data_IF_854154760497
#
_entry.id   IF_854154760497
#
_cell.length_a   1.000
_cell.length_b   1.000
_cell.length_c   1.000
_cell.angle_alpha   90.00
_cell.angle_beta   90.00
_cell.angle_gamma   90.00
#
_symmetry.space_group_name_H-M   'P 1'
#
loop_
_entity.id
_entity.type
_entity.pdbx_description
1 polymer ?
#
# COMPACT_ATOMS: atom_id res chain seq x y z
N UNK A 1 -35.67 35.33 -22.10
CA UNK A 1 -34.25 35.33 -21.94
C UNK A 1 -33.43 33.80 -21.27
N UNK A 2 -34.14 32.74 -22.04
CA UNK A 2 -33.86 31.21 -21.45
C UNK A 2 -32.75 30.89 -23.19
N UNK A 3 -33.74 31.40 -24.10
CA UNK A 3 -33.41 30.74 -25.61
C UNK A 3 -31.05 31.38 -25.29
N UNK A 4 -30.87 32.40 -24.84
CA UNK A 4 -29.74 32.93 -25.03
C UNK A 4 -28.75 32.21 -23.74
N UNK A 5 -28.58 31.56 -22.76
CA UNK A 5 -28.19 30.55 -22.19
C UNK A 5 -27.89 29.66 -23.01
N UNK A 6 -28.89 28.53 -23.49
CA UNK A 6 -29.37 27.59 -24.46
C UNK A 6 -27.68 27.92 -25.52
N UNK A 7 -28.28 28.63 -26.42
CA UNK A 7 -27.07 29.30 -28.06
C UNK A 7 -25.75 29.18 -26.86
N UNK A 8 -25.39 29.84 -25.85
CA UNK A 8 -23.56 29.74 -25.28
C UNK A 8 -23.27 28.63 -24.83
N UNK A 9 -24.13 28.07 -24.05
CA UNK A 9 -23.95 27.05 -23.53
C UNK A 9 -23.33 25.91 -24.96
N UNK A 10 -24.51 25.81 -26.16
CA UNK A 10 -23.80 24.76 -27.09
C UNK A 10 -22.11 25.75 -28.21
N UNK A 11 -22.49 26.81 -28.24
CA UNK A 11 -21.53 27.71 -28.43
C UNK A 11 -19.71 27.39 -27.30
N UNK A 12 -20.17 26.91 -26.58
CA UNK A 12 -18.84 26.48 -25.59
C UNK A 12 -18.72 25.19 -26.03
N UNK A 13 -19.59 24.17 -26.09
CA UNK A 13 -19.49 22.86 -25.92
C UNK A 13 -18.73 22.77 -27.34
N UNK A 14 -19.18 23.50 -28.81
CA UNK A 14 -18.63 23.49 -29.70
C UNK A 14 -17.08 24.10 -30.01
N UNK A 15 -16.97 25.15 -28.92
CA UNK A 15 -15.50 25.39 -29.16
C UNK A 15 -14.80 24.98 -28.08
N UNK A 16 -14.91 23.76 -27.37
CA UNK A 16 -14.45 22.76 -26.75
C UNK A 16 -13.96 21.28 -27.70
N UNK A 17 -14.27 21.41 -29.03
CA UNK A 17 -14.49 20.30 -29.33
C UNK A 17 -13.53 20.40 -31.02
N UNK A 18 -12.99 21.34 -31.39
CA UNK A 18 -12.29 22.04 -32.62
C UNK A 18 -10.71 21.81 -32.15
N UNK A 19 -10.75 21.28 -30.82
CA UNK A 19 -9.00 21.44 -30.79
C UNK A 19 -8.16 20.33 -30.13
N UNK A 20 -8.28 19.84 -30.75
CA UNK A 20 -7.26 17.91 -30.35
C UNK A 20 -6.90 17.46 -31.45
N UNK A 21 -6.35 17.91 -33.18
CA UNK A 21 -5.44 17.03 -33.47
C UNK A 21 -4.32 16.80 -32.66
N UNK A 22 -4.44 15.15 -32.81
CA UNK A 22 -2.89 14.29 -33.09
C UNK A 22 -2.64 14.62 -31.19
N UNK A 23 -3.47 13.38 -29.91
CA UNK A 23 -3.01 13.28 -29.21
C UNK A 23 -3.17 11.48 -29.40
N UNK A 24 -2.29 10.94 -29.36
CA UNK A 24 -1.90 9.46 -29.17
C UNK A 24 -1.77 8.91 -28.01
N UNK A 25 -2.66 8.24 -27.38
CA UNK A 25 -2.83 8.19 -25.97
C UNK A 25 -2.10 7.14 -25.92
N UNK A 26 -0.82 7.07 -24.75
CA UNK A 26 0.24 5.93 -25.01
C UNK A 26 -0.60 4.96 -23.76
N UNK A 27 -0.71 4.03 -24.51
CA UNK A 27 -0.75 2.28 -23.28
C UNK A 27 -0.51 2.01 -22.64
N UNK A 28 0.29 3.22 -21.31
CA UNK A 28 1.66 3.40 -20.75
C UNK A 28 1.85 2.29 -19.76
N UNK A 29 0.68 1.46 -19.47
CA UNK A 29 1.10 0.54 -18.62
C UNK A 29 1.35 -0.82 -18.93
N UNK A 30 0.48 -0.95 -20.29
CA UNK A 30 1.01 -2.66 -20.96
C UNK A 30 1.79 -2.46 -21.77
N UNK A 31 2.57 -1.82 -22.36
CA UNK A 31 4.63 -1.98 -22.72
C UNK A 31 5.52 -2.64 -22.09
N UNK A 32 5.25 -2.44 -20.38
CA UNK A 32 5.98 -2.74 -19.37
C UNK A 32 5.94 -3.99 -19.30
N UNK A 33 4.96 -4.12 -18.96
CA UNK A 33 4.06 -5.81 -18.67
C UNK A 33 4.24 -6.85 -19.25
N UNK A 34 4.23 -6.19 -21.02
CA UNK A 34 4.49 -6.78 -22.10
C UNK A 34 6.14 -7.34 -22.40
N UNK A 35 7.08 -6.43 -21.96
CA UNK A 35 8.33 -6.38 -22.26
C UNK A 35 8.69 -7.39 -21.13
N UNK A 36 8.21 -7.20 -19.42
CA UNK A 36 8.89 -7.88 -18.83
C UNK A 36 8.14 -9.29 -18.87
N UNK A 37 7.12 -9.90 -19.34
CA UNK A 37 6.94 -10.65 -19.44
C UNK A 37 7.82 -11.45 -20.35
N UNK A 38 7.86 -11.28 -22.14
CA UNK A 38 9.01 -11.42 -22.57
C UNK A 38 10.46 -11.48 -22.21
N UNK A 39 11.01 -10.59 -21.27
CA UNK A 39 12.68 -10.77 -20.56
C UNK A 39 12.46 -11.69 -19.75
N UNK A 40 11.44 -11.70 -18.24
CA UNK A 40 11.10 -13.18 -17.53
C UNK A 40 11.26 -14.47 -18.66
N UNK A 41 10.33 -14.28 -19.91
CA UNK A 41 10.97 -15.39 -20.70
C UNK A 41 12.10 -15.81 -21.26
N UNK A 42 12.58 -15.26 -21.33
CA UNK A 42 14.00 -15.09 -22.35
C UNK A 42 14.86 -15.68 -21.19
N UNK A 43 14.81 -15.11 -19.83
CA UNK A 43 15.89 -15.38 -18.69
C UNK A 43 15.93 -17.08 -18.51
N UNK A 44 14.43 -17.62 -18.39
CA UNK A 44 13.83 -18.96 -18.24
C UNK A 44 14.15 -19.76 -19.51
N UNK A 45 14.76 -19.49 -20.83
CA UNK A 45 15.08 -19.83 -21.90
C UNK A 45 16.30 -20.15 -21.91
N UNK A 46 17.04 -18.95 -21.61
CA UNK A 46 18.85 -18.50 -21.30
C UNK A 46 19.11 -19.92 -20.10
N UNK A 47 18.23 -20.17 -19.02
CA UNK A 47 18.90 -20.95 -17.75
C UNK A 47 18.69 -22.14 -18.70
N UNK A 48 17.42 -22.62 -19.15
CA UNK A 48 17.48 -23.78 -19.50
C UNK A 48 18.35 -24.38 -20.55
N UNK A 49 18.58 -23.28 -21.21
CA UNK A 49 20.01 -23.55 -22.23
C UNK A 49 21.31 -23.35 -21.59
N UNK A 50 21.62 -23.01 -20.32
CA UNK A 50 22.99 -23.09 -19.51
C UNK A 50 22.66 -24.26 -19.10
N UNK A 51 21.46 -25.30 -18.31
CA UNK A 51 21.50 -26.10 -18.26
C UNK A 51 21.90 -27.80 -19.10
N UNK A 52 22.00 -27.19 -20.39
CA UNK A 52 22.26 -28.25 -21.30
C UNK A 52 23.39 -27.99 -22.12
N UNK A 53 24.04 -26.98 -21.94
CA UNK A 53 25.50 -26.85 -22.26
C UNK A 53 26.71 -27.55 -21.52
N UNK A 54 27.84 -28.19 -21.89
CA UNK A 54 28.81 -28.51 -21.70
C UNK A 54 29.58 -27.15 -21.26
N UNK A 55 30.34 -27.28 -20.66
CA UNK A 55 31.11 -26.14 -20.04
C UNK A 55 32.27 -25.64 -20.92
N UNK A 56 32.02 -24.48 -21.99
CA UNK A 56 33.32 -23.93 -23.16
C UNK A 56 33.35 -22.92 -23.13
N UNK A 57 34.14 -21.82 -24.42
CA UNK A 57 34.23 -21.03 -24.72
C UNK A 57 32.81 -19.75 -24.42
N UNK A 58 31.97 -20.11 -24.84
CA UNK A 58 30.81 -19.26 -24.75
C UNK A 58 29.83 -19.27 -23.19
N UNK A 59 30.44 -19.67 -22.56
CA UNK A 59 29.87 -19.64 -20.82
C UNK A 59 30.08 -18.17 -20.42
N UNK A 60 31.02 -17.49 -20.86
CA UNK A 60 31.59 -16.22 -20.22
C UNK A 60 30.47 -14.91 -21.09
N UNK A 61 30.12 -14.93 -22.31
CA UNK A 61 29.21 -14.77 -23.37
C UNK A 61 27.57 -14.46 -22.72
N UNK A 62 27.08 -15.87 -22.38
CA UNK A 62 26.05 -15.95 -21.93
C UNK A 62 25.77 -15.48 -20.49
N UNK A 63 26.88 -15.65 -19.65
CA UNK A 63 26.65 -14.70 -18.20
C UNK A 63 26.65 -13.19 -18.43
N UNK A 64 27.11 -13.35 -19.39
CA UNK A 64 27.00 -11.58 -19.95
C UNK A 64 25.64 -10.85 -20.66
N UNK A 65 25.00 -12.14 -21.57
CA UNK A 65 23.84 -11.55 -21.94
C UNK A 65 22.83 -11.57 -20.57
N UNK A 66 23.05 -12.83 -19.78
CA UNK A 66 22.17 -13.21 -18.30
C UNK A 66 21.93 -11.81 -17.49
N UNK A 67 23.25 -11.39 -17.55
CA UNK A 67 23.40 -10.13 -16.48
C UNK A 67 22.76 -9.03 -17.43
N UNK A 68 22.73 -8.85 -18.49
CA UNK A 68 22.17 -7.68 -18.87
C UNK A 68 20.64 -7.53 -19.41
N UNK A 69 20.09 -9.06 -19.53
CA UNK A 69 18.67 -9.04 -19.28
C UNK A 69 18.46 -8.87 -17.65
N UNK A 70 19.41 -9.58 -16.83
CA UNK A 70 18.56 -9.43 -15.47
C UNK A 70 18.50 -7.80 -14.93
N UNK A 71 19.79 -6.90 -15.55
CA UNK A 71 19.27 -5.76 -15.23
C UNK A 71 18.16 -4.93 -15.69
N UNK A 72 18.13 -5.16 -17.01
CA UNK A 72 17.11 -4.84 -17.66
C UNK A 72 15.72 -5.04 -17.07
N UNK A 73 15.72 -6.59 -16.61
CA UNK A 73 14.51 -6.83 -15.55
C UNK A 73 14.66 -6.33 -14.27
N UNK A 74 15.45 -5.84 -13.51
CA UNK A 74 15.48 -5.17 -12.37
C UNK A 74 15.18 -3.66 -12.35
N UNK A 75 15.50 -2.95 -14.00
CA UNK A 75 15.30 -1.66 -13.89
C UNK A 75 13.83 -1.55 -14.87
N UNK A 76 13.40 -2.50 -14.93
CA UNK A 76 12.09 -2.83 -15.15
C UNK A 76 11.07 -3.23 -14.22
N UNK A 77 11.13 -3.00 -13.13
CA UNK A 77 11.15 -4.23 -12.03
C UNK A 77 11.18 -2.92 -10.74
N UNK A 78 12.21 -2.13 -11.09
CA UNK A 78 11.66 -0.62 -10.70
C UNK A 78 10.62 0.35 -10.10
N UNK A 79 9.48 -0.88 -9.56
CA UNK A 79 7.97 -0.22 -9.42
C UNK A 79 8.41 1.22 -8.29
N UNK A 80 7.81 1.97 -7.93
CA UNK A 80 7.43 2.34 -6.47
C UNK A 80 8.19 0.92 -5.80
N UNK A 81 9.81 1.12 -5.20
CA UNK A 81 10.07 0.28 -4.35
C UNK A 81 9.65 0.92 -3.04
N UNK A 82 9.81 -0.33 -2.46
CA UNK A 82 8.66 -0.19 -0.54
C UNK A 82 9.78 0.92 -0.09
N UNK A 83 10.87 1.10 -0.47
CA UNK A 83 11.76 1.73 -0.04
C UNK A 83 11.46 3.32 -0.71
N UNK A 84 10.76 3.85 -1.83
CA UNK A 84 10.50 4.97 -2.31
C UNK A 84 9.41 5.37 -1.73
N UNK A 85 8.57 4.34 -1.37
CA UNK A 85 7.33 4.20 -0.74
C UNK A 85 7.26 4.50 0.67
N UNK A 86 7.97 3.91 1.54
CA UNK A 86 8.82 5.07 2.76
C UNK A 86 9.13 6.36 2.64
N UNK A 87 10.05 6.17 1.76
CA UNK A 87 10.62 7.72 1.83
C UNK A 87 9.48 8.98 1.72
N UNK A 88 8.40 8.67 0.58
CA UNK A 88 7.41 9.37 0.80
C UNK A 88 6.60 10.03 2.05
N UNK A 89 6.30 8.86 2.81
CA UNK A 89 5.88 8.44 3.70
C UNK A 89 6.86 9.49 4.47
N UNK A 90 8.17 9.05 5.15
CA UNK A 90 8.81 10.10 5.97
C UNK A 90 8.91 11.43 5.60
N UNK A 91 9.24 11.49 4.45
CA UNK A 91 8.80 13.39 3.80
C UNK A 91 7.89 13.38 4.29
N UNK A 92 6.56 13.20 4.14
CA UNK A 92 5.02 13.73 4.22
C UNK A 92 4.82 13.90 5.81
N UNK A 93 5.54 13.14 6.45
CA UNK A 93 5.86 12.95 8.19
C UNK A 93 6.40 13.98 8.33
N UNK A 94 7.55 14.52 8.20
CA UNK A 94 8.56 15.70 8.87
C UNK A 94 7.74 17.12 8.36
N UNK A 95 7.14 17.16 6.81
CA UNK A 95 6.71 18.15 6.19
C UNK A 95 5.41 18.78 7.30
N UNK A 96 4.46 17.45 7.44
CA UNK A 96 3.32 17.82 8.34
C UNK A 96 3.94 17.92 10.06
N UNK A 97 5.28 17.44 10.17
CA UNK A 97 5.53 17.76 11.85
C UNK A 97 5.75 19.20 11.75
N UNK A 98 7.07 19.69 11.07
CA UNK A 98 7.17 20.84 10.95
C UNK A 98 5.90 21.87 10.78
N UNK A 99 4.99 21.82 9.62
CA UNK A 99 3.82 22.32 9.86
C UNK A 99 2.82 22.68 11.13
N UNK A 100 3.23 21.30 12.05
CA UNK A 100 2.35 21.40 13.36
C UNK A 100 3.03 22.33 14.11
N UNK A 101 3.93 22.56 13.80
CA UNK A 101 5.29 23.11 15.17
C UNK A 101 5.25 24.93 14.79
N UNK A 102 5.39 24.96 13.84
CA UNK A 102 4.77 26.71 13.12
C UNK A 102 3.89 27.42 14.17
N UNK A 103 2.27 27.15 14.39
CA UNK A 103 1.84 27.68 15.32
C UNK A 103 2.35 27.41 16.82
N UNK A 104 3.59 26.53 17.52
CA UNK A 104 3.60 26.65 18.68
C UNK A 104 4.90 27.63 19.15
N UNK A 105 4.80 28.07 20.30
CA UNK A 105 5.71 29.33 20.83
C UNK A 105 7.40 28.89 21.14
N UNK A 106 7.45 27.85 20.84
CA UNK A 106 8.85 27.36 20.58
C UNK A 106 9.14 26.90 19.18
N UNK A 107 8.49 27.45 17.95
CA UNK A 107 8.24 27.17 17.26
C UNK A 107 9.08 25.55 16.70
N UNK A 108 9.68 25.26 15.67
CA UNK A 108 10.59 23.89 15.60
C UNK A 108 10.90 23.09 16.18
N UNK A 109 11.14 24.16 17.70
CA UNK A 109 11.87 23.23 18.61
C UNK A 109 11.02 22.83 19.50
N UNK A 110 9.59 22.97 19.41
CA UNK A 110 8.66 21.98 20.19
C UNK A 110 8.80 20.41 19.44
N UNK A 111 9.25 19.99 18.14
CA UNK A 111 9.44 19.04 18.43
C UNK A 111 10.32 17.77 19.05
N UNK A 112 11.17 18.53 19.34
CA UNK A 112 12.26 17.55 20.30
C UNK A 112 12.42 18.03 22.03
N UNK A 113 10.78 18.95 22.06
CA UNK A 113 10.77 18.53 23.51
C UNK A 113 9.88 17.63 23.97
N UNK A 114 10.88 17.20 25.25
CA UNK A 114 10.05 16.18 26.07
C UNK A 114 9.19 16.34 26.84
N UNK A 115 7.85 16.42 26.63
CA UNK A 115 6.51 16.29 27.82
C UNK A 115 6.58 15.75 29.41
N UNK A 116 6.29 16.50 29.53
CA UNK A 116 6.76 16.11 31.39
C UNK A 116 5.52 14.37 31.06
N UNK A 117 6.00 13.63 32.06
CA UNK A 117 5.63 12.37 32.02
C UNK A 117 4.64 12.08 33.29
N UNK A 118 3.04 11.79 32.61
CA UNK A 118 2.08 11.51 33.57
C UNK A 118 2.31 11.11 34.66
N UNK A 119 1.47 11.76 35.70
CA UNK A 119 2.45 11.15 37.48
C UNK A 119 1.11 9.98 37.28
N UNK A 120 0.32 9.19 36.77
CA UNK A 120 -0.45 7.77 36.78
C UNK A 120 -0.06 7.64 35.85
N UNK A 121 0.66 6.58 35.36
CA UNK A 121 0.86 5.39 34.24
C UNK A 121 -0.52 4.67 34.25
N UNK A 122 -1.27 5.26 33.39
CA UNK A 122 -2.73 4.17 33.64
C UNK A 122 -2.54 2.78 33.23
N UNK A 123 -3.62 1.78 33.34
CA UNK A 123 -3.17 0.46 33.07
C UNK A 123 -3.14 0.35 31.72
N UNK A 124 -2.23 -0.08 30.61
CA UNK A 124 -1.91 -0.28 29.50
C UNK A 124 -3.17 -0.77 28.63
N UNK A 125 -4.39 -1.32 28.95
CA UNK A 125 -5.20 -1.42 28.21
C UNK A 125 -6.16 -0.35 28.26
N UNK A 126 -5.96 0.75 29.15
CA UNK A 126 -6.91 1.77 29.58
C UNK A 126 -6.63 3.01 27.98
N UNK A 127 -5.24 2.63 27.77
CA UNK A 127 -4.20 3.49 26.76
C UNK A 127 -4.64 2.87 25.45
N UNK A 128 -4.41 2.05 25.35
CA UNK A 128 -4.26 1.43 24.45
C UNK A 128 -5.90 1.45 23.52
N UNK A 129 -6.73 0.77 24.38
CA UNK A 129 -8.20 0.56 23.96
C UNK A 129 -8.72 1.48 23.28
N UNK A 130 -8.51 3.31 23.16
CA UNK A 130 -8.74 4.22 22.42
C UNK A 130 -8.03 3.66 20.84
N UNK A 131 -6.73 3.65 21.20
CA UNK A 131 -5.97 3.92 19.99
C UNK A 131 -5.76 2.38 19.01
N UNK A 132 -6.46 1.30 19.40
CA UNK A 132 -6.89 0.34 18.65
C UNK A 132 -8.41 0.45 18.37
N UNK A 133 -8.98 1.40 18.50
CA UNK A 133 -10.17 1.32 18.15
C UNK A 133 -10.23 2.58 17.02
N UNK A 134 -9.68 3.60 16.95
CA UNK A 134 -9.37 4.42 15.92
C UNK A 134 -8.38 3.09 14.87
N UNK A 135 -8.04 2.59 15.13
CA UNK A 135 -6.90 1.82 14.17
C UNK A 135 -8.07 0.42 13.32
N UNK A 136 -8.77 0.06 14.32
CA UNK A 136 -9.90 -0.91 13.45
C UNK A 136 -10.48 0.27 12.91
N UNK A 137 -11.16 1.38 13.07
CA UNK A 137 -11.99 2.17 12.23
C UNK A 137 -11.08 2.81 10.74
N UNK A 138 -10.26 2.92 11.04
CA UNK A 138 -9.12 3.15 10.10
C UNK A 138 -9.10 1.97 9.10
N UNK A 139 -8.62 1.03 9.65
CA UNK A 139 -8.89 -0.51 8.89
C UNK A 139 -10.32 -0.96 8.08
N UNK A 140 -11.12 -0.67 8.73
CA UNK A 140 -12.56 -1.12 8.04
C UNK A 140 -12.77 0.02 7.02
N UNK A 141 -12.64 1.52 7.30
CA UNK A 141 -12.70 2.45 6.45
C UNK A 141 -11.85 2.47 5.15
N UNK A 142 -10.93 2.06 5.24
CA UNK A 142 -9.97 1.56 3.92
C UNK A 142 -10.49 0.18 3.29
N UNK A 143 -10.73 -0.90 3.92
CA UNK A 143 -11.24 -1.74 3.52
C UNK A 143 -12.32 -1.31 2.69
N UNK A 144 -13.51 -0.63 3.29
CA UNK A 144 -14.95 -0.07 2.66
C UNK A 144 -14.53 1.02 1.79
N UNK A 145 -13.56 1.45 1.79
CA UNK A 145 -12.93 2.89 0.85
C UNK A 145 -12.46 2.04 -0.65
N UNK A 146 -11.36 0.86 -0.38
CA UNK A 146 -10.74 0.11 -1.58
C UNK A 146 -12.19 -0.73 -2.25
N UNK A 147 -13.37 -1.59 -1.32
CA UNK A 147 -14.33 -2.29 -1.80
C UNK A 147 -15.06 -1.25 -3.07
N UNK A 148 -15.73 -0.11 -2.33
CA UNK A 148 -16.42 0.81 -3.06
C UNK A 148 -15.20 1.42 -4.55
N UNK A 149 -14.10 1.71 -4.45
CA UNK A 149 -12.95 2.03 -5.48
C UNK A 149 -13.38 0.98 -5.82
N UNK A 150 -13.13 -0.56 -5.90
CA UNK A 150 -13.27 -1.68 -6.94
C UNK A 150 -14.59 -1.18 -7.42
N UNK A 151 -15.83 -1.87 -7.00
CA UNK A 151 -17.11 -1.36 -7.36
C UNK A 151 -17.36 -0.47 -7.90
N UNK A 152 -16.64 1.13 -7.89
CA UNK A 152 -16.96 2.08 -8.52
C UNK A 152 -16.05 2.14 -9.80
N UNK A 153 -14.53 1.53 -9.50
CA UNK A 153 -14.00 1.44 -10.90
C UNK A 153 -14.45 0.45 -11.73
N UNK A 154 -15.11 -1.15 -11.41
CA UNK A 154 -15.98 -1.68 -12.31
C UNK A 154 -17.35 -1.28 -13.12
N UNK A 155 -18.03 -0.56 -12.00
CA UNK A 155 -19.11 0.27 -12.49
C UNK A 155 -18.51 1.49 -13.37
N UNK A 156 -18.06 2.32 -13.50
CA UNK A 156 -17.43 2.99 -14.15
C UNK A 156 -16.02 2.60 -15.56
N UNK A 157 -15.74 1.45 -15.34
CA UNK A 157 -15.42 0.36 -16.76
C UNK A 157 -16.62 0.34 -17.32
N UNK A 158 -17.86 0.24 -16.73
CA UNK A 158 -19.18 -0.37 -17.47
C UNK A 158 -19.63 0.65 -17.89
N UNK A 159 -19.52 1.97 -17.02
CA UNK A 159 -19.97 3.09 -17.89
C UNK A 159 -19.01 3.58 -19.13
N UNK A 160 -17.63 3.92 -19.23
CA UNK A 160 -16.82 4.72 -19.91
C UNK A 160 -16.68 3.57 -20.75
N UNK A 161 -16.87 1.89 -20.41
CA UNK A 161 -17.29 1.12 -22.01
C UNK A 161 -18.01 1.98 -22.96
N UNK A 162 -18.13 2.82 -22.80
CA UNK A 162 -18.68 4.34 -23.91
C UNK A 162 -17.93 5.19 -23.15
N UNK A 163 -16.56 5.95 -24.07
CA UNK A 163 -16.04 5.17 -24.99
C UNK A 163 -14.59 5.52 -24.62
N UNK A 164 -13.24 4.63 -25.42
CA UNK A 164 -13.09 4.82 -27.00
C UNK A 164 -11.55 4.15 -27.15
N UNK A 165 -11.56 4.21 -28.24
CA UNK A 165 -10.55 4.03 -29.10
C UNK A 165 -9.80 2.42 -29.07
N UNK A 166 -9.04 2.20 -27.94
CA UNK A 166 -8.57 0.60 -27.49
C UNK A 166 -9.69 -0.29 -26.75
N UNK A 167 -10.96 0.84 -26.48
CA UNK A 167 -12.23 -0.18 -26.81
C UNK A 167 -12.85 -0.19 -27.87
N UNK A 168 -12.45 0.51 -28.89
CA UNK A 168 -13.14 0.61 -30.29
C UNK A 168 -13.43 -0.34 -30.90
N UNK A 169 -11.92 -1.53 -31.12
CA UNK A 169 -12.05 -2.51 -31.40
C UNK A 169 -12.97 -3.44 -30.17
N UNK A 170 -12.65 -3.86 -29.69
CA UNK A 170 -13.56 -4.46 -29.13
C UNK A 170 -15.27 -4.63 -28.60
N UNK A 171 -15.16 -2.97 -28.44
CA UNK A 171 -16.66 -2.72 -28.91
C UNK A 171 -17.48 -2.70 -30.15
N UNK A 172 -16.57 -2.30 -31.09
CA UNK A 172 -16.70 -2.92 -32.38
C UNK A 172 -17.12 -3.72 -32.40
N UNK A 173 -16.30 -5.09 -32.35
CA UNK A 173 -16.14 -6.59 -32.30
C UNK A 173 -17.40 -7.22 -31.64
N UNK A 174 -17.41 -6.98 -30.35
CA UNK A 174 -19.04 -6.66 -29.55
C UNK A 174 -19.98 -6.56 -29.87
N UNK A 175 -20.28 -5.34 -30.69
CA UNK A 175 -21.26 -4.40 -31.07
C UNK A 175 -21.82 -5.08 -32.70
N UNK A 176 -20.44 -5.55 -33.59
CA UNK A 176 -20.97 -6.41 -34.50
C UNK A 176 -21.02 -7.45 -34.27
N UNK A 177 -20.78 -8.29 -33.37
CA UNK A 177 -21.22 -9.61 -32.56
C UNK A 177 -22.74 -9.16 -31.42
N UNK A 178 -23.26 -8.44 -31.05
CA UNK A 178 -24.22 -8.40 -30.72
C UNK A 178 -25.37 -7.70 -31.85
N UNK A 179 -25.23 -7.19 -33.01
CA UNK A 179 -26.10 -6.46 -34.04
C UNK A 179 -26.26 -7.63 -34.74
N UNK A 180 -24.74 -8.56 -35.28
CA UNK A 180 -25.32 -9.94 -35.81
C UNK A 180 -26.00 -10.73 -34.96
N UNK A 181 -25.73 -10.42 -33.64
CA UNK A 181 -26.59 -11.83 -32.85
C UNK A 181 -27.69 -11.25 -32.69
N UNK A 182 -28.62 -9.94 -32.78
CA UNK A 182 -30.14 -9.91 -32.73
C UNK A 182 -30.37 -8.95 -34.31
N UNK A 183 -29.51 -9.05 -35.42
CA UNK A 183 -30.61 -8.64 -36.94
C UNK A 183 -30.54 -10.57 -36.66
N UNK A 184 -29.65 -11.75 -36.81
CA UNK A 184 -30.03 -13.10 -36.60
C UNK A 184 -31.22 -13.19 -35.99
N UNK A 185 -31.67 -12.35 -34.79
CA UNK A 185 -32.46 -12.67 -34.09
C UNK A 185 -34.08 -12.25 -34.26
N UNK A 186 -33.76 -11.09 -35.07
CA UNK A 186 -35.02 -10.16 -35.85
C UNK A 186 -35.34 -10.89 -37.28
N UNK A 187 -34.22 -11.60 -38.01
CA UNK A 187 -34.46 -11.76 -39.14
C UNK A 187 -35.45 -13.75 -38.64
N UNK A 188 -34.49 -14.07 -38.00
CA UNK A 188 -35.51 -15.45 -37.72
C UNK A 188 -36.42 -14.75 -36.42
N UNK A 189 -37.56 -14.30 -37.06
CA UNK A 189 -38.75 -14.61 -36.03
C UNK A 189 -39.20 -16.44 -35.81
N UNK A 190 -38.58 -16.78 -35.26
CA UNK A 190 -39.41 -18.18 -34.70
C UNK A 190 -39.35 -19.17 -35.71
N UNK A 191 -38.24 -19.89 -36.02
CA UNK A 191 -37.70 -20.81 -36.39
C UNK A 191 -36.33 -21.13 -35.71
N UNK A 192 -36.06 -22.26 -34.60
CA UNK A 192 -34.37 -22.27 -34.18
C UNK A 192 -34.05 -23.39 -35.31
N UNK A 193 -33.39 -22.30 -36.53
CA UNK A 193 -32.37 -23.34 -36.97
C UNK A 193 -31.05 -23.77 -36.66
N UNK A 194 -30.56 -24.88 -36.93
CA UNK A 194 -29.43 -25.24 -35.93
C UNK A 194 -28.08 -24.10 -36.26
N UNK A 195 -28.02 -23.53 -37.27
CA UNK A 195 -27.22 -23.19 -37.94
C UNK A 195 -27.00 -21.74 -37.31
N UNK A 196 -27.89 -20.85 -36.63
CA UNK A 196 -28.82 -20.08 -35.62
C UNK A 196 -28.30 -20.37 -34.47
N UNK A 197 -28.54 -21.13 -33.79
CA UNK A 197 -27.60 -21.53 -32.27
C UNK A 197 -26.20 -21.44 -32.31
N UNK A 198 -25.74 -21.61 -33.45
CA UNK A 198 -24.49 -22.01 -33.93
C UNK A 198 -23.55 -20.56 -33.58
N UNK A 199 -24.04 -19.62 -33.78
CA UNK A 199 -23.55 -18.19 -34.35
C UNK A 199 -24.17 -17.77 -32.67
N UNK A 200 -25.22 -17.97 -32.27
CA UNK A 200 -24.95 -17.78 -30.73
C UNK A 200 -24.47 -18.01 -29.96
N UNK A 201 -24.28 -19.33 -30.02
CA UNK A 201 -22.75 -20.21 -29.25
C UNK A 201 -21.55 -19.84 -29.70
N UNK A 202 -21.20 -19.64 -30.67
CA UNK A 202 -19.70 -18.86 -30.73
C UNK A 202 -19.96 -17.12 -30.16
N UNK A 203 -20.63 -16.52 -30.07
CA UNK A 203 -20.93 -14.50 -29.16
C UNK A 203 -20.58 -15.56 -27.83
N UNK A 204 -21.77 -16.30 -27.46
CA UNK A 204 -21.41 -16.37 -25.76
C UNK A 204 -20.19 -17.18 -25.79
N UNK A 205 -19.61 -17.82 -26.32
CA UNK A 205 -18.27 -18.66 -26.23
C UNK A 205 -17.31 -17.06 -26.03
N UNK A 206 -17.60 -16.35 -27.16
CA UNK A 206 -16.49 -15.36 -26.90
C UNK A 206 -16.49 -14.05 -26.16
N UNK A 207 -17.83 -14.13 -25.30
CA UNK A 207 -18.10 -12.92 -24.16
C UNK A 207 -17.38 -13.65 -22.92
N UNK A 208 -17.54 -15.05 -22.88
CA UNK A 208 -17.63 -15.99 -21.87
C UNK A 208 -15.87 -16.30 -21.75
N UNK A 209 -15.25 -16.08 -23.04
CA UNK A 209 -13.60 -15.85 -22.57
C UNK A 209 -13.41 -14.34 -22.79
N UNK A 210 -13.84 -13.61 -22.82
CA UNK A 210 -13.51 -11.84 -22.04
C UNK A 210 -13.81 -11.94 -20.82
N UNK A 211 -15.19 -12.42 -20.51
CA UNK A 211 -15.21 -12.47 -19.01
C UNK A 211 -13.92 -13.04 -18.21
N UNK A 212 -13.66 -14.52 -18.57
CA UNK A 212 -12.97 -15.21 -18.04
C UNK A 212 -11.39 -14.12 -17.84
N UNK A 213 -10.87 -14.01 -19.31
CA UNK A 213 -9.73 -13.07 -19.38
C UNK A 213 -9.82 -11.71 -17.77
N UNK A 214 -10.87 -11.22 -18.12
CA UNK A 214 -11.29 -9.99 -17.00
C UNK A 214 -10.84 -10.55 -15.44
N UNK A 215 -11.44 -11.65 -15.07
CA UNK A 215 -11.36 -12.36 -14.05
C UNK A 215 -9.90 -12.76 -13.75
N UNK A 216 -9.28 -13.05 -14.52
CA UNK A 216 -8.22 -13.72 -14.58
C UNK A 216 -6.97 -12.25 -14.30
N UNK A 217 -7.13 -11.25 -14.93
CA UNK A 217 -6.83 -9.86 -14.72
C UNK A 217 -6.63 -9.23 -13.26
N UNK A 218 -8.17 -9.35 -13.04
CA UNK A 218 -8.34 -9.03 -11.25
C UNK A 218 -8.40 -10.37 -10.23
N UNK A 219 -8.04 -11.02 -10.29
CA UNK A 219 -7.65 -12.11 -9.71
C UNK A 219 -5.61 -12.76 -9.93
N UNK A 220 -5.06 -11.96 -10.55
CA UNK A 220 -3.63 -12.03 -10.60
C UNK A 220 -2.97 -11.74 -9.55
N UNK A 221 -2.32 -12.63 -8.78
CA UNK A 221 -2.00 -12.61 -7.48
C UNK A 221 -0.94 -11.49 -7.58
N UNK A 222 -0.23 -11.07 -8.32
CA UNK A 222 1.01 -9.52 -8.46
C UNK A 222 -0.14 -8.51 -8.28
N UNK A 223 -1.50 -8.07 -8.82
CA UNK A 223 -2.28 -7.18 -8.93
C UNK A 223 -3.40 -7.55 -7.04
N UNK A 224 -3.26 -8.13 -6.93
CA UNK A 224 -3.73 -8.66 -5.18
C UNK A 224 -2.85 -8.05 -3.96
N UNK A 225 -1.44 -8.86 -4.62
CA UNK A 225 -0.56 -8.51 -3.77
C UNK A 225 -0.50 -6.69 -3.60
N UNK A 226 -0.07 -6.29 -5.07
CA UNK A 226 0.15 -4.73 -4.73
C UNK A 226 -1.29 -3.70 -4.51
N UNK A 227 -2.51 -4.30 -4.15
CA UNK A 227 -3.59 -3.29 -3.75
C UNK A 227 -3.45 -3.98 -2.15
N UNK A 228 -3.22 -5.09 -1.91
CA UNK A 228 -2.89 -4.96 -0.37
C UNK A 228 -1.69 -4.13 0.24
N UNK A 229 -0.41 -4.01 -0.54
CA UNK A 229 0.34 -3.32 -0.12
C UNK A 229 0.26 -1.61 -0.46
N UNK A 230 -0.71 -1.41 -1.53
CA UNK A 230 -1.20 0.15 -1.36
C UNK A 230 -1.90 0.29 0.12
N UNK A 231 -2.93 -0.56 -0.05
CA UNK A 231 -4.01 -0.53 1.36
C UNK A 231 -3.08 -0.14 2.63
N UNK A 232 -2.09 -1.21 2.78
CA UNK A 232 -1.01 -0.93 4.22
C UNK A 232 -0.10 0.62 4.00
N UNK A 233 0.32 0.73 2.72
CA UNK A 233 0.62 2.10 2.87
C UNK A 233 -0.03 3.16 3.19
N UNK A 234 -1.43 3.56 2.50
CA UNK A 234 -2.36 4.19 2.70
C UNK A 234 -2.71 4.33 4.19
N UNK A 235 -2.84 2.73 4.80
CA UNK A 235 -3.05 2.85 6.57
C UNK A 235 -2.54 3.78 7.31
N UNK A 236 -1.02 3.04 6.69
CA UNK A 236 0.19 3.87 7.47
C UNK A 236 0.05 5.20 7.20
N UNK A 237 0.09 5.96 6.61
CA UNK A 237 -0.02 7.49 6.00
C UNK A 237 -1.13 7.65 7.03
N UNK A 238 -2.05 7.75 7.18
CA UNK A 238 -3.37 7.71 7.64
C UNK A 238 -3.15 7.62 8.98
N UNK A 239 -2.91 7.15 9.63
CA UNK A 239 -2.45 7.04 10.57
C UNK A 239 -1.58 7.85 11.58
N UNK A 240 -0.58 8.11 10.54
CA UNK A 240 0.56 8.99 10.60
C UNK A 240 0.01 10.53 10.94
N UNK A 241 -0.58 10.89 9.58
CA UNK A 241 -1.62 12.21 9.83
C UNK A 241 -2.46 12.29 11.05
N UNK A 242 -2.79 11.50 11.53
CA UNK A 242 -3.57 11.75 12.73
C UNK A 242 -2.96 11.63 14.01
N UNK A 243 -1.94 10.64 14.19
CA UNK A 243 -0.96 11.19 15.30
C UNK A 243 -0.12 12.69 14.93
N UNK A 244 0.16 13.23 14.27
CA UNK A 244 0.96 14.56 14.04
C UNK A 244 -0.11 15.02 14.31
N UNK A 245 -1.85 15.64 13.74
CA UNK A 245 -2.37 16.71 13.84
C UNK A 245 -2.80 16.72 15.28
N UNK A 246 -3.49 15.27 15.92
CA UNK A 246 -3.77 14.82 17.33
C UNK A 246 -2.99 15.25 17.98
N UNK A 247 -1.18 15.29 17.85
CA UNK A 247 -0.43 15.36 19.13
C UNK A 247 -0.60 14.15 19.86
N UNK A 248 -0.59 12.88 19.17
CA UNK A 248 -0.87 11.52 19.92
C UNK A 248 0.38 11.14 19.82
N UNK A 249 0.84 10.46 21.22
CA UNK A 249 2.27 10.24 21.97
C UNK A 249 1.95 8.67 22.58
N UNK A 250 2.43 7.80 22.38
CA UNK A 250 1.72 6.63 23.54
C UNK A 250 2.99 6.37 24.15
N UNK A 251 4.28 6.68 23.32
CA UNK A 251 5.60 6.29 24.23
C UNK A 251 5.18 7.26 25.75
N UNK A 252 4.75 8.60 25.41
CA UNK A 252 5.03 9.62 26.47
C UNK A 252 3.37 9.28 27.76
N UNK A 253 2.34 8.42 26.85
CA UNK A 253 1.47 8.09 27.53
C UNK A 253 1.98 6.60 28.27
N UNK A 254 2.43 5.88 28.33
CA UNK A 254 3.08 4.72 28.63
C UNK A 254 4.60 5.11 29.62
N UNK A 255 5.01 6.55 30.13
CA UNK A 255 5.53 7.07 30.60
C UNK A 255 7.25 6.79 30.15
N UNK A 256 7.55 6.50 28.81
CA UNK A 256 8.57 6.91 28.44
C UNK A 256 9.56 8.60 27.82
N UNK A 257 10.38 8.87 28.40
CA UNK A 257 10.34 10.09 27.88
C UNK A 257 11.30 10.18 26.80
N UNK A 258 10.21 10.83 25.43
CA UNK A 258 10.87 10.77 24.00
C UNK A 258 10.42 12.13 23.94
N UNK A 259 11.05 12.93 23.00
CA UNK A 259 11.24 13.48 21.85
C UNK A 259 9.35 13.60 20.97
N UNK A 260 8.73 14.78 20.92
CA UNK A 260 7.55 14.52 20.59
C UNK A 260 7.02 13.67 19.35
N UNK A 261 8.69 14.29 18.14
CA UNK A 261 8.26 14.00 16.95
C UNK A 261 8.69 12.47 16.53
N UNK A 262 9.56 11.68 17.71
CA UNK A 262 9.23 10.22 17.63
C UNK A 262 8.25 9.62 18.41
N UNK A 263 7.50 9.92 19.13
CA UNK A 263 6.34 9.64 19.76
C UNK A 263 5.16 9.47 18.66
N UNK A 264 4.99 10.65 18.23
CA UNK A 264 4.24 10.94 17.18
C UNK A 264 4.52 9.90 15.76
N UNK A 265 5.64 9.59 15.49
CA UNK A 265 6.08 8.89 14.37
C UNK A 265 5.80 7.49 15.02
N UNK A 266 6.33 6.97 15.91
CA UNK A 266 5.74 5.67 16.60
C UNK A 266 4.48 5.78 16.21
N UNK A 267 3.28 6.55 17.16
CA UNK A 267 2.56 6.31 16.85
C UNK A 267 1.36 6.32 16.13
N UNK A 268 1.85 6.62 15.10
CA UNK A 268 0.91 6.80 13.57
C UNK A 268 1.09 5.69 12.64
N UNK A 269 2.73 5.14 12.89
CA UNK A 269 3.07 4.20 12.07
C UNK A 269 2.17 3.06 13.57
N UNK A 270 2.32 2.71 14.33
CA UNK A 270 1.18 1.81 14.95
C UNK A 270 -0.28 1.47 14.99
N UNK A 271 -1.17 3.19 14.83
CA UNK A 271 -2.03 3.02 14.43
C UNK A 271 -2.49 2.65 12.82
N UNK A 272 -1.39 3.40 12.36
CA UNK A 272 -1.49 3.10 10.57
C UNK A 272 -1.13 1.84 10.17
N UNK A 273 -0.24 0.44 10.89
CA UNK A 273 -0.20 -0.42 10.85
C UNK A 273 -1.52 -1.80 10.92
N UNK A 274 -2.43 -1.36 11.45
CA UNK A 274 -3.35 -2.46 11.54
C UNK A 274 -3.78 -3.06 12.74
N UNK A 275 -4.44 -3.79 13.57
CA UNK A 275 -4.38 -4.50 14.03
C UNK A 275 -3.62 -6.07 14.50
N UNK A 276 -3.18 -6.27 13.69
CA UNK A 276 -2.27 -7.50 13.26
C UNK A 276 -0.88 -7.04 14.23
N UNK A 277 -0.31 -6.34 13.41
CA UNK A 277 1.40 -5.77 13.70
C UNK A 277 1.18 -4.76 15.45
N UNK A 278 -0.07 -4.42 15.30
CA UNK A 278 -0.39 -3.77 17.00
C UNK A 278 -0.31 -5.38 17.95
N UNK A 279 -1.27 -6.13 17.95
CA UNK A 279 -0.56 -7.42 18.63
C UNK A 279 0.23 -7.76 18.67
N UNK A 280 0.92 -8.38 18.04
CA UNK A 280 2.56 -8.31 18.26
C UNK A 280 3.36 -6.87 18.80
N UNK A 281 3.34 -6.08 18.61
CA UNK A 281 3.62 -5.02 19.30
C UNK A 281 3.31 -4.86 20.61
N UNK A 282 1.86 -4.95 21.29
CA UNK A 282 1.50 -5.56 22.34
C UNK A 282 2.34 -6.42 23.24
N UNK A 283 2.23 -7.65 22.21
CA UNK A 283 3.14 -8.81 23.18
C UNK A 283 4.72 -8.61 22.96
N UNK A 284 4.82 -7.71 22.39
CA UNK A 284 6.72 -7.32 22.65
C UNK A 284 6.52 -6.51 24.00
N UNK A 285 5.33 -5.09 23.99
CA UNK A 285 5.12 -4.40 25.35
C UNK A 285 5.14 -5.08 26.35
N UNK A 286 3.87 -5.93 26.62
CA UNK A 286 3.99 -6.94 27.79
C UNK A 286 5.01 -7.60 28.21
N UNK A 287 6.09 -8.39 26.94
CA UNK A 287 6.92 -9.12 27.24
C UNK A 287 8.42 -8.11 27.76
N UNK A 288 8.42 -6.66 27.46
CA UNK A 288 9.36 -6.11 28.37
C UNK A 288 9.03 -5.32 29.55
N UNK A 289 7.89 -5.09 29.80
CA UNK A 289 7.28 -4.51 31.03
C UNK A 289 7.45 -6.15 31.84
N UNK A 290 7.19 -7.06 31.40
CA UNK A 290 7.26 -8.22 32.24
C UNK A 290 8.60 -8.22 33.02
N UNK A 291 9.63 -8.05 31.60
CA UNK A 291 10.89 -8.26 31.75
C UNK A 291 11.93 -7.31 32.48
N UNK A 292 11.14 -6.16 32.69
CA UNK A 292 11.69 -4.54 33.14
C UNK A 292 11.66 -4.92 34.64
N UNK A 293 9.91 -5.42 35.07
CA UNK A 293 9.18 -5.79 36.40
C UNK A 293 10.07 -6.86 37.32
N UNK A 294 10.49 -8.30 36.30
CA UNK A 294 11.36 -9.30 36.83
C UNK A 294 12.61 -8.45 37.59
N UNK A 295 13.69 -7.79 36.46
CA UNK A 295 14.48 -7.21 36.91
C UNK A 295 14.33 -5.78 38.30
N UNK A 296 13.19 -5.36 38.17
CA UNK A 296 13.25 -4.58 39.52
C UNK A 296 12.84 -5.49 40.63
N UNK A 297 12.25 -7.00 40.72
CA UNK A 297 12.12 -7.39 41.50
C UNK A 297 13.47 -7.92 42.01
N UNK A 298 14.68 -8.19 41.16
CA UNK A 298 15.70 -9.15 41.02
C UNK A 298 16.52 -7.78 41.79
N UNK A 299 16.39 -6.60 41.26
CA UNK A 299 17.12 -5.64 42.51
C UNK A 299 16.38 -5.14 43.66
N UNK A 300 15.38 -5.67 44.00
CA UNK A 300 14.72 -5.26 45.20
C UNK A 300 14.95 -6.73 46.24
N UNK A 301 15.57 -7.87 45.10
CA UNK A 301 15.55 -9.17 45.98
C UNK A 301 16.69 -9.14 46.99
N UNK A 302 16.13 -9.36 48.75
CA UNK A 302 16.99 -9.01 49.67
C UNK A 302 18.29 -9.51 49.80
N UNK A 303 18.91 -10.74 49.30
CA UNK A 303 20.12 -11.09 48.35
C UNK A 303 20.95 -9.93 48.07
N UNK A 304 20.48 -9.29 46.91
CA UNK A 304 20.99 -7.85 45.90
C UNK A 304 21.48 -6.92 47.47
N UNK A 305 20.19 -6.69 48.21
CA UNK A 305 20.63 -5.58 49.38
C UNK A 305 21.67 -6.04 50.07
N UNK A 306 21.55 -7.24 50.85
CA UNK A 306 22.41 -8.03 51.54
C UNK A 306 24.07 -7.37 50.96
N UNK A 307 23.85 -8.24 49.81
CA UNK A 307 25.31 -8.02 49.15
C UNK A 307 25.94 -6.45 48.96
N UNK A 308 25.09 -5.65 48.75
CA UNK A 308 25.24 -4.54 48.46
C UNK A 308 25.58 -3.45 49.97
N UNK A 309 25.00 -4.11 50.69
CA UNK A 309 25.22 -3.47 52.84
C UNK A 309 26.79 -4.46 52.81
N UNK A 310 26.61 -5.31 53.13
CA UNK A 310 28.01 -6.29 53.11
C UNK A 310 29.31 -5.40 51.95
N UNK A 311 28.93 -5.00 51.00
CA UNK A 311 30.33 -4.63 50.15
C UNK A 311 30.44 -2.58 50.91
N UNK A 312 29.38 -2.19 51.28
CA UNK A 312 29.44 -0.82 51.65
C UNK A 312 30.34 -0.76 53.16
N UNK A 313 30.14 -2.22 54.20
CA UNK A 313 30.94 -2.38 55.31
C UNK A 313 32.17 -2.87 55.12
N UNK A 314 32.43 -3.26 53.77
CA UNK A 314 33.98 -3.62 53.56
C UNK A 314 34.78 -2.23 53.59
N UNK A 315 34.10 -1.58 52.13
CA UNK A 315 34.29 -0.28 51.81
C UNK A 315 34.72 0.71 53.30
N UNK A 316 34.10 0.71 53.95
CA UNK A 316 34.14 1.88 55.63
C UNK A 316 35.04 1.02 56.55
N UNK A 317 35.15 -0.95 56.75
CA UNK A 317 36.20 -0.65 56.78
C UNK A 317 37.62 -0.56 56.57
N UNK A 318 37.94 -0.76 55.41
CA UNK A 318 39.32 -0.60 54.73
C UNK A 318 39.68 1.09 55.06
N UNK A 319 38.54 2.03 55.05
CA UNK A 319 39.02 3.31 54.94
C UNK A 319 39.56 3.73 56.58
N UNK A 320 39.09 2.83 57.62
CA UNK A 320 39.00 3.41 58.85
C UNK A 320 41.01 2.31 59.34
N UNK A 321 41.44 1.66 58.39
CA UNK A 321 42.52 0.97 57.98
C UNK A 321 43.77 2.04 57.81
N UNK A 322 43.72 3.28 56.81
CA UNK A 322 43.76 3.82 55.96
C UNK A 322 44.06 5.39 56.54
N UNK A 323 43.56 5.45 57.82
CA UNK A 323 43.92 6.88 58.60
C UNK A 323 44.23 6.63 60.22
#
# INVERSE_FOLDING_TARGET
>A
MENVHRVMFYQFLMFTLEGEERMSISSSSMPRTRKLYKTQKKIEQMEIRSRSLVPGENAEEQAHELKLVTQEKNRLQDRLTLSFLLGILLVVSIVLAIAKAFPQQSGILWLFEVPELPQTVGDFATILTPLLAISVAIERLLETAFNWYEQTSIAVADILVAPRETLDWVQKEYQESYETTQAAAETLRLETTPETLHVFEIAENRLAKAEERLRGWVQAPEYLAWKKALCIWIGLLTGLIVSILGDLGILHYVGVPTPRIIDMLVTGLVIGSGPGPMHDLIGILQSGRNALNNLGQIAKTQDVQDAIAALRQSEAIHRTEEA
#
